data_IF_096423996137
#
_entry.id   IF_096423996137
#
_cell.length_a   1.000
_cell.length_b   1.000
_cell.length_c   1.000
_cell.angle_alpha   90.00
_cell.angle_beta   90.00
_cell.angle_gamma   90.00
#
_symmetry.space_group_name_H-M   'P 1'
#
loop_
_entity.id
_entity.type
_entity.pdbx_description
1 polymer ?
#
# COMPACT_ATOMS: atom_id res chain seq x y z
N UNK A 1 34.64 -25.80 -3.88
CA UNK A 1 35.24 -24.40 -4.72
C UNK A 1 35.60 -23.77 -3.46
N UNK A 2 36.73 -23.47 -3.17
CA UNK A 2 37.87 -22.37 -2.30
C UNK A 2 37.06 -21.01 -2.30
N UNK A 3 36.78 -20.41 -1.27
CA UNK A 3 36.49 -18.98 -1.58
C UNK A 3 37.02 -18.07 -1.97
N UNK A 4 38.48 -18.02 -2.77
CA UNK A 4 39.18 -17.10 -4.03
C UNK A 4 38.28 -17.13 -5.39
N UNK A 5 37.45 -18.96 -5.61
CA UNK A 5 36.75 -18.97 -6.83
C UNK A 5 35.72 -17.71 -6.74
N UNK A 6 34.93 -17.35 -5.81
CA UNK A 6 33.94 -16.72 -5.73
C UNK A 6 33.70 -15.06 -6.30
N UNK A 7 35.15 -14.55 -4.96
CA UNK A 7 35.23 -13.50 -5.92
C UNK A 7 35.40 -13.10 -6.95
N UNK A 8 36.43 -14.18 -7.38
CA UNK A 8 36.69 -13.55 -9.45
C UNK A 8 35.19 -13.46 -10.00
N UNK A 9 34.58 -14.27 -9.70
CA UNK A 9 33.23 -14.62 -10.54
C UNK A 9 32.58 -13.28 -10.10
N UNK A 10 32.30 -12.68 -9.02
CA UNK A 10 31.97 -11.43 -8.72
C UNK A 10 32.44 -10.29 -9.71
N UNK A 11 33.95 -10.10 -9.58
CA UNK A 11 34.22 -9.69 -10.20
C UNK A 11 34.42 -9.62 -11.66
N UNK A 12 34.56 -10.32 -12.32
CA UNK A 12 33.97 -10.93 -14.04
C UNK A 12 32.63 -10.74 -14.34
N UNK A 13 31.67 -10.25 -13.32
CA UNK A 13 30.23 -10.96 -14.12
C UNK A 13 29.32 -9.51 -13.59
N UNK A 14 30.56 -8.11 -13.42
CA UNK A 14 29.46 -6.67 -12.88
C UNK A 14 28.12 -7.17 -11.84
N UNK A 15 28.19 -7.86 -10.71
CA UNK A 15 27.03 -8.29 -9.99
C UNK A 15 26.68 -7.13 -9.35
N UNK A 16 25.59 -7.52 -8.92
CA UNK A 16 24.93 -6.69 -8.64
C UNK A 16 25.25 -6.29 -6.76
N UNK A 17 24.84 -5.24 -5.94
CA UNK A 17 25.31 -5.55 -5.01
C UNK A 17 24.13 -6.17 -4.22
N UNK A 18 24.70 -7.06 -2.87
CA UNK A 18 23.53 -8.21 -2.63
C UNK A 18 23.63 -9.68 -3.64
N UNK A 19 24.39 -9.79 -4.54
CA UNK A 19 24.56 -11.38 -5.29
C UNK A 19 25.81 -11.85 -4.52
N UNK A 20 26.72 -11.55 -3.65
CA UNK A 20 27.48 -12.22 -2.72
C UNK A 20 26.55 -13.56 -1.86
N UNK A 21 25.21 -12.83 -1.16
CA UNK A 21 24.89 -13.95 -0.77
C UNK A 21 24.35 -15.25 -1.14
N UNK A 22 23.84 -14.92 -2.60
CA UNK A 22 23.76 -15.87 -3.63
C UNK A 22 24.72 -16.88 -4.07
N UNK A 23 25.61 -16.53 -4.13
CA UNK A 23 27.04 -16.71 -4.61
C UNK A 23 27.83 -17.90 -3.76
N UNK A 24 27.10 -17.21 -2.18
CA UNK A 24 27.75 -18.14 -1.25
C UNK A 24 27.13 -19.04 -0.94
N UNK A 25 25.63 -19.41 -1.31
CA UNK A 25 24.08 -20.31 -1.14
C UNK A 25 24.52 -21.53 -2.47
N UNK A 26 25.06 -20.92 -3.46
CA UNK A 26 25.88 -22.03 -4.43
C UNK A 26 27.21 -22.36 -4.09
N UNK A 27 27.87 -22.09 -3.42
CA UNK A 27 28.99 -22.43 -3.09
C UNK A 27 28.90 -23.38 -1.85
N UNK A 28 27.96 -22.66 -1.26
CA UNK A 28 27.71 -24.28 0.19
C UNK A 28 26.77 -25.05 -0.50
N UNK A 29 26.68 -25.05 -2.12
CA UNK A 29 25.53 -26.15 -2.83
C UNK A 29 24.03 -26.07 -1.83
N UNK A 30 23.59 -24.83 -0.94
CA UNK A 30 22.35 -24.23 -0.56
C UNK A 30 21.39 -24.31 -1.75
N UNK A 31 21.24 -25.16 -2.27
CA UNK A 31 20.05 -24.52 -3.67
C UNK A 31 18.65 -24.66 -3.33
N UNK A 32 17.91 -23.31 -3.79
CA UNK A 32 16.61 -23.43 -3.36
C UNK A 32 15.98 -24.64 -4.64
N UNK A 33 14.76 -24.96 -4.49
CA UNK A 33 14.22 -25.90 -5.17
C UNK A 33 13.25 -24.48 -6.23
N UNK A 34 13.84 -25.26 -7.69
CA UNK A 34 13.83 -24.43 -9.16
C UNK A 34 12.50 -23.85 -9.03
N UNK A 35 11.09 -24.91 -8.58
CA UNK A 35 9.68 -24.30 -8.76
C UNK A 35 9.84 -23.24 -7.64
N UNK A 36 10.45 -23.24 -6.58
CA UNK A 36 10.18 -21.92 -5.63
C UNK A 36 10.57 -20.81 -6.35
N UNK A 37 12.21 -21.01 -6.98
CA UNK A 37 13.30 -19.55 -7.49
C UNK A 37 12.45 -19.27 -8.46
N UNK A 38 11.01 -20.39 -9.64
CA UNK A 38 10.69 -19.58 -10.69
C UNK A 38 9.04 -18.81 -9.85
N UNK A 39 8.85 -19.24 -8.69
CA UNK A 39 7.42 -18.72 -8.03
C UNK A 39 7.88 -17.09 -7.74
N UNK A 40 9.20 -17.31 -7.09
CA UNK A 40 9.94 -16.05 -6.99
C UNK A 40 10.16 -14.47 -7.70
N UNK A 41 10.52 -15.27 -8.95
CA UNK A 41 11.08 -14.10 -10.23
C UNK A 41 9.72 -13.86 -10.48
N UNK A 42 8.64 -14.86 -10.83
CA UNK A 42 7.09 -14.47 -11.37
C UNK A 42 6.55 -13.46 -10.12
N UNK A 43 6.72 -13.75 -8.62
CA UNK A 43 6.45 -12.73 -8.09
C UNK A 43 6.98 -11.16 -8.05
N UNK A 44 8.16 -11.48 -8.39
CA UNK A 44 9.24 -10.03 -8.46
C UNK A 44 8.34 -9.08 -9.87
N UNK A 45 8.07 -10.07 -10.56
CA UNK A 45 8.00 -9.79 -12.16
C UNK A 45 6.85 -9.05 -12.01
N UNK A 46 5.53 -9.71 -11.26
CA UNK A 46 3.94 -9.02 -10.70
C UNK A 46 4.21 -8.19 -10.13
N UNK A 47 5.07 -7.93 -9.05
CA UNK A 47 5.87 -6.58 -8.01
C UNK A 47 6.18 -5.19 -9.25
N UNK A 48 7.05 -5.98 -9.89
CA UNK A 48 7.73 -4.69 -10.81
C UNK A 48 6.70 -3.81 -11.98
N UNK A 49 5.26 -5.08 -12.37
CA UNK A 49 4.18 -4.62 -13.48
C UNK A 49 3.13 -4.23 -12.48
N UNK A 50 3.62 -3.73 -10.91
CA UNK A 50 2.81 -3.61 -10.39
C UNK A 50 2.75 -1.96 -10.17
N UNK A 51 2.47 -1.12 -11.53
CA UNK A 51 2.52 0.11 -11.81
C UNK A 51 1.08 0.87 -11.00
N UNK A 52 0.96 2.16 -11.15
CA UNK A 52 -0.49 2.49 -11.18
C UNK A 52 -1.36 2.40 -11.88
N UNK A 53 -1.36 1.94 -12.96
CA UNK A 53 -1.78 2.95 -14.32
C UNK A 53 -3.10 1.43 -14.29
N UNK A 54 -3.49 0.29 -13.97
CA UNK A 54 -4.38 0.08 -13.42
C UNK A 54 -4.57 -0.21 -12.03
N UNK A 55 -5.77 0.19 -11.37
CA UNK A 55 -5.87 -0.19 -10.25
C UNK A 55 -6.39 -1.44 -9.69
N UNK A 56 -5.69 -2.05 -9.05
CA UNK A 56 -6.10 -3.29 -8.66
C UNK A 56 -7.44 -3.56 -7.51
N UNK A 57 -8.11 -2.15 -6.84
CA UNK A 57 -8.90 -2.29 -5.75
C UNK A 57 -10.21 -1.91 -6.61
N UNK A 58 -10.31 -1.71 -8.17
CA UNK A 58 -11.66 -1.90 -8.39
C UNK A 58 -12.39 -2.98 -8.46
N UNK A 59 -11.98 -4.13 -8.48
CA UNK A 59 -12.23 -5.83 -8.34
C UNK A 59 -12.76 -6.16 -7.20
N UNK A 60 -12.62 -4.99 -6.18
CA UNK A 60 -12.61 -5.43 -4.42
C UNK A 60 -13.92 -4.18 -4.12
N UNK A 61 -14.60 -3.81 -4.95
CA UNK A 61 -15.36 -2.20 -4.50
C UNK A 61 -16.29 -2.83 -4.17
N UNK A 62 -17.51 -2.39 -3.39
CA UNK A 62 -19.38 -2.58 -3.79
C UNK A 62 -20.04 -1.43 -4.44
N UNK A 63 -19.04 -0.61 -5.51
CA UNK A 63 -19.93 0.26 -6.02
C UNK A 63 -18.80 0.87 -7.31
N UNK A 64 -19.49 0.56 -8.57
CA UNK A 64 -18.31 0.88 -9.68
C UNK A 64 -18.34 2.64 -9.71
N UNK A 65 -16.97 3.06 -9.58
CA UNK A 65 -16.51 4.17 -9.41
C UNK A 65 -16.39 4.86 -11.33
N UNK A 66 -16.60 6.20 -11.28
CA UNK A 66 -16.38 6.92 -12.49
C UNK A 66 -15.28 6.64 -12.93
N UNK A 67 -15.25 6.93 -14.55
CA UNK A 67 -13.76 7.25 -14.74
C UNK A 67 -12.96 8.09 -14.59
N UNK A 68 -13.19 9.70 -14.59
CA UNK A 68 -12.67 10.52 -13.93
C UNK A 68 -12.39 10.57 -12.74
N UNK A 69 -12.61 9.84 -11.58
CA UNK A 69 -12.43 9.35 -10.15
C UNK A 69 -11.32 8.23 -11.00
N UNK A 70 -11.64 7.36 -11.27
CA UNK A 70 -10.22 6.38 -11.27
C UNK A 70 -8.81 7.43 -12.01
N UNK A 71 -9.45 8.03 -12.83
CA UNK A 71 -8.41 9.06 -13.39
C UNK A 71 -7.50 9.88 -12.58
N UNK A 72 -8.09 10.56 -11.76
CA UNK A 72 -8.02 11.57 -10.69
C UNK A 72 -6.67 10.15 -9.48
N UNK A 73 -7.89 9.78 -8.82
CA UNK A 73 -6.77 8.30 -8.27
C UNK A 73 -5.47 8.05 -9.01
N UNK A 74 -5.33 7.41 -10.15
CA UNK A 74 -3.79 7.28 -10.79
C UNK A 74 -3.23 8.29 -11.25
N UNK A 75 -3.66 9.48 -11.33
CA UNK A 75 -2.88 11.04 -11.23
C UNK A 75 -2.11 10.80 -9.83
N UNK A 76 -2.94 10.56 -8.88
CA UNK A 76 -2.31 11.22 -7.17
C UNK A 76 -1.45 10.00 -7.02
N UNK A 77 -1.92 8.88 -7.37
CA UNK A 77 -0.88 7.69 -6.98
C UNK A 77 0.54 7.62 -8.11
N UNK A 78 1.12 7.79 -9.12
CA UNK A 78 1.49 7.98 -10.22
C UNK A 78 2.32 8.93 -10.38
N UNK A 79 1.59 10.61 -10.18
CA UNK A 79 2.58 11.48 -10.74
C UNK A 79 2.86 12.09 -9.40
N UNK A 80 1.84 12.23 -8.16
CA UNK A 80 2.40 13.00 -6.94
C UNK A 80 2.53 12.20 -5.98
N UNK A 81 2.69 10.88 -6.43
CA UNK A 81 3.60 9.66 -5.20
C UNK A 81 2.30 9.67 -4.75
N UNK A 82 1.09 9.59 -4.45
CA UNK A 82 0.07 9.61 -3.30
C UNK A 82 -0.23 11.33 -2.24
N UNK A 83 0.82 12.19 -2.92
CA UNK A 83 0.57 13.05 -2.24
C UNK A 83 -0.35 14.53 -3.31
N UNK A 84 -1.58 14.14 -2.93
CA UNK A 84 -2.62 15.02 -3.70
C UNK A 84 -3.21 16.14 -3.25
N UNK A 85 -4.16 17.38 -3.82
CA UNK A 85 -4.94 17.88 -3.45
C UNK A 85 -5.79 17.90 -4.24
N UNK A 86 -7.15 17.39 -4.16
CA UNK A 86 -8.49 16.90 -4.99
C UNK A 86 -9.07 18.09 -4.77
N UNK A 87 -9.12 18.82 -5.91
CA UNK A 87 -10.12 20.57 -6.18
C UNK A 87 -10.88 20.10 -6.85
N UNK A 88 -11.73 19.25 -7.55
CA UNK A 88 -12.70 19.12 -8.49
C UNK A 88 -14.02 20.11 -7.92
N UNK A 89 -15.39 19.96 -8.75
CA UNK A 89 -16.31 20.35 -8.01
C UNK A 89 -16.92 20.13 -6.75
N UNK A 90 -17.95 20.74 -5.74
CA UNK A 90 -18.50 20.02 -4.90
C UNK A 90 -19.69 19.10 -5.64
N UNK A 91 -19.53 17.75 -4.42
CA UNK A 91 -20.25 16.51 -5.38
C UNK A 91 -20.05 15.68 -6.13
N UNK A 92 -18.85 15.52 -6.65
CA UNK A 92 -17.94 15.08 -7.53
C UNK A 92 -17.81 13.50 -7.14
N UNK A 93 -17.56 13.87 -5.87
CA UNK A 93 -17.44 12.84 -5.13
C UNK A 93 -15.37 12.74 -4.69
N UNK A 94 -15.15 13.38 -4.39
CA UNK A 94 -13.86 13.52 -3.77
C UNK A 94 -13.64 12.57 -2.60
N UNK A 95 -14.24 11.82 -1.95
CA UNK A 95 -14.31 10.79 -0.98
C UNK A 95 -14.07 9.44 -1.45
N UNK A 96 -14.85 9.35 -2.95
CA UNK A 96 -14.69 8.18 -3.67
C UNK A 96 -12.91 8.48 -3.97
N UNK A 97 -12.56 9.44 -4.86
CA UNK A 97 -11.11 9.72 -5.26
C UNK A 97 -10.15 9.18 -4.00
N UNK A 98 -10.17 9.79 -2.63
CA UNK A 98 -9.52 9.38 -1.60
C UNK A 98 -9.50 8.44 -1.62
N UNK A 99 -11.05 7.63 -1.04
CA UNK A 99 -11.31 6.28 -0.84
C UNK A 99 -9.97 5.18 -2.26
N UNK A 100 -10.26 5.60 -3.08
CA UNK A 100 -9.86 4.77 -4.48
C UNK A 100 -8.08 4.65 -4.36
N UNK A 101 -7.52 6.20 -4.02
CA UNK A 101 -5.65 5.95 -3.08
C UNK A 101 -5.77 5.27 -2.02
N UNK A 102 -6.47 4.98 -1.09
CA UNK A 102 -6.35 4.71 -0.12
C UNK A 102 -6.85 3.33 -0.31
N UNK A 103 -7.50 2.94 -0.76
CA UNK A 103 -7.76 1.25 -0.91
C UNK A 103 -6.76 0.47 -1.34
N UNK A 104 -6.21 0.87 -2.56
CA UNK A 104 -5.30 0.90 -3.51
C UNK A 104 -3.69 0.81 -2.32
N UNK A 105 -3.57 1.66 -2.12
CA UNK A 105 -2.13 1.41 -0.86
C UNK A 105 -2.42 0.30 0.45
N UNK A 106 -3.46 0.10 0.75
CA UNK A 106 -3.84 -0.35 1.24
C UNK A 106 -3.47 -2.52 0.38
N UNK A 107 -4.62 -2.56 -0.39
CA UNK A 107 -4.10 -3.69 -1.29
C UNK A 107 -2.97 -3.98 -1.74
N UNK A 108 -1.64 -3.05 -1.79
CA UNK A 108 -0.87 -2.98 -2.48
C UNK A 108 0.28 -3.06 -0.89
N UNK A 109 -0.19 -3.33 0.25
CA UNK A 109 0.78 -3.17 1.19
C UNK A 109 1.54 -2.17 1.56
N UNK A 110 1.25 -0.97 0.96
CA UNK A 110 2.54 0.25 0.80
C UNK A 110 2.21 1.17 2.08
N UNK A 111 1.19 0.99 2.58
CA UNK A 111 0.76 1.69 4.04
C UNK A 111 0.32 0.80 4.70
N UNK A 112 0.55 1.15 6.03
CA UNK A 112 0.05 0.33 7.30
C UNK A 112 -1.14 0.88 8.44
N UNK A 113 -0.37 2.05 8.31
CA UNK A 113 -1.48 3.48 9.31
C UNK A 113 -1.84 4.44 8.44
N UNK A 114 -2.92 4.55 8.59
CA UNK A 114 -4.32 5.84 8.17
C UNK A 114 -4.73 6.22 9.17
N UNK A 115 -4.41 7.74 9.20
CA UNK A 115 -5.10 8.83 9.48
C UNK A 115 -5.78 9.70 8.55
N UNK A 116 -7.34 9.96 9.42
CA UNK A 116 -8.41 10.67 8.20
C UNK A 116 -8.17 12.04 9.44
N UNK A 117 -8.41 12.93 8.98
CA UNK A 117 -8.79 14.15 9.63
C UNK A 117 -9.75 14.65 9.10
N UNK A 118 -11.27 14.61 9.39
CA UNK A 118 -12.59 15.58 8.86
C UNK A 118 -13.22 16.20 10.22
N UNK A 119 -14.12 17.53 9.67
CA UNK A 119 -15.17 17.83 10.54
C UNK A 119 -15.43 16.74 11.11
N UNK A 120 -16.05 17.28 12.18
CA UNK A 120 -17.13 16.83 13.39
C UNK A 120 -17.95 15.60 12.95
N UNK A 121 -18.96 16.35 12.04
CA UNK A 121 -20.10 15.76 11.31
C UNK A 121 -19.89 14.64 10.13
N UNK A 122 -18.45 14.62 9.69
CA UNK A 122 -18.15 13.48 8.98
C UNK A 122 -16.95 12.35 9.47
N UNK A 123 -17.36 12.42 10.42
CA UNK A 123 -16.28 11.26 11.16
C UNK A 123 -17.06 9.90 10.89
N UNK A 124 -18.31 9.72 11.60
CA UNK A 124 -19.47 8.90 11.25
C UNK A 124 -19.17 8.16 9.41
N UNK A 125 -19.77 9.42 9.12
CA UNK A 125 -19.65 8.74 7.36
C UNK A 125 -18.80 8.55 6.53
N UNK A 126 -17.14 9.28 7.34
CA UNK A 126 -16.25 7.92 6.67
C UNK A 126 -15.72 6.37 7.11
N UNK A 127 -16.65 6.71 8.06
CA UNK A 127 -16.45 5.07 8.71
C UNK A 127 -17.11 4.66 7.92
N UNK A 128 -18.70 4.59 7.22
CA UNK A 128 -19.91 4.15 7.19
C UNK A 128 -19.23 3.99 5.74
N UNK A 129 -18.55 4.68 4.98
CA UNK A 129 -18.35 4.84 3.81
C UNK A 129 -16.95 4.05 3.47
N UNK A 130 -16.07 3.90 4.00
CA UNK A 130 -14.90 3.04 3.87
C UNK A 130 -15.46 1.45 4.55
N UNK A 131 -16.29 1.08 5.34
CA UNK A 131 -16.82 -0.11 5.25
C UNK A 131 -17.51 -0.50 4.12
N UNK A 132 -18.80 0.13 3.53
CA UNK A 132 -19.70 -0.10 3.18
C UNK A 132 -18.88 0.11 1.50
N UNK A 133 -18.59 0.68 0.87
CA UNK A 133 -18.25 1.44 -0.55
C UNK A 133 -16.50 0.49 -0.82
N UNK A 134 -15.74 0.72 0.11
CA UNK A 134 -14.42 0.50 0.23
C UNK A 134 -14.37 -1.29 0.79
N UNK A 135 -15.29 -1.58 1.52
CA UNK A 135 -14.79 -3.05 2.12
C UNK A 135 -13.34 -2.97 3.20
N UNK A 136 -13.48 -1.68 3.69
CA UNK A 136 -12.47 -0.85 4.64
C UNK A 136 -12.70 -1.07 6.10
N UNK A 137 -12.33 -1.95 6.55
CA UNK A 137 -13.23 -2.02 7.91
C UNK A 137 -11.47 -1.94 9.28
N UNK A 138 -11.73 -2.01 10.33
CA UNK A 138 -11.35 -1.54 11.27
C UNK A 138 -10.72 -0.43 11.48
N UNK A 139 -11.06 0.91 11.66
CA UNK A 139 -11.19 2.09 11.58
C UNK A 139 -11.81 2.58 12.26
N UNK A 140 -10.90 2.82 13.77
CA UNK A 140 -11.25 3.73 15.27
C UNK A 140 -11.60 5.09 14.90
N UNK A 141 -12.81 5.80 15.58
CA UNK A 141 -13.00 7.24 15.76
C UNK A 141 -12.51 7.71 16.60
N UNK A 142 -11.89 8.65 16.89
CA UNK A 142 -11.70 9.39 18.06
C UNK A 142 -12.84 9.95 19.33
N UNK A 143 -14.29 9.74 18.69
CA UNK A 143 -15.15 9.47 19.58
C UNK A 143 -15.18 7.87 20.67
N UNK A 144 -14.60 6.96 19.45
CA UNK A 144 -14.83 5.81 20.96
C UNK A 144 -13.85 5.65 22.30
N UNK A 145 -14.58 5.24 23.20
CA UNK A 145 -14.14 4.81 24.82
C UNK A 145 -12.86 4.56 24.53
N UNK A 146 -12.52 3.31 23.97
CA UNK A 146 -11.61 2.74 23.80
C UNK A 146 -10.19 3.47 23.34
N UNK A 147 -10.29 4.67 22.16
CA UNK A 147 -9.46 5.35 22.15
C UNK A 147 -9.17 6.58 23.13
N UNK A 148 -9.78 7.12 23.91
CA UNK A 148 -9.92 8.00 24.73
C UNK A 148 -9.20 7.69 25.76
N UNK A 149 -9.71 6.62 26.37
CA UNK A 149 -9.38 6.05 27.07
C UNK A 149 -7.23 5.35 27.85
N UNK A 150 -7.40 5.43 26.07
CA UNK A 150 -5.73 5.51 26.20
C UNK A 150 -4.92 6.87 25.77
N UNK A 151 -5.54 8.16 25.40
CA UNK A 151 -5.03 9.03 25.78
C UNK A 151 -3.80 9.20 24.59
N UNK A 152 -3.28 9.90 24.44
CA UNK A 152 -2.12 10.12 23.70
C UNK A 152 -1.55 8.93 22.98
N UNK A 153 -1.41 7.75 23.67
CA UNK A 153 -0.93 6.50 23.00
C UNK A 153 -1.86 5.52 22.01
N UNK A 154 -3.21 6.08 22.24
CA UNK A 154 -4.30 5.61 20.88
C UNK A 154 -3.82 6.05 19.84
N UNK A 155 -2.90 6.93 19.65
CA UNK A 155 -2.46 7.27 18.15
C UNK A 155 -1.16 6.46 17.52
N UNK A 156 -0.97 5.35 18.53
CA UNK A 156 0.22 4.19 18.54
C UNK A 156 -0.41 3.19 18.54
N UNK A 157 -1.52 2.56 19.31
CA UNK A 157 -1.96 1.49 19.52
C UNK A 157 -3.02 1.35 18.06
N UNK A 158 -4.02 2.27 17.72
CA UNK A 158 -4.27 1.62 16.90
C UNK A 158 -4.07 2.35 15.49
N UNK A 159 -3.81 1.21 14.23
CA UNK A 159 -2.94 1.48 13.22
C UNK A 159 -3.47 2.39 11.83
N UNK A 160 -5.25 2.75 12.13
CA UNK A 160 -6.47 3.27 11.72
C UNK A 160 -7.67 4.06 12.11
N UNK A 161 -7.28 5.64 12.01
CA UNK A 161 -7.57 6.28 13.07
C UNK A 161 -8.78 7.28 11.94
N UNK A 162 -10.02 7.99 12.36
CA UNK A 162 -10.32 8.84 12.04
C UNK A 162 -10.97 9.80 12.93
N UNK A 163 -10.42 11.05 12.53
CA UNK A 163 -10.66 12.12 13.90
C UNK A 163 -11.26 13.18 13.41
N UNK A 164 -11.28 14.46 14.23
CA UNK A 164 -11.33 15.96 14.27
C UNK A 164 -10.68 16.34 15.00
N UNK A 165 -10.46 17.92 14.85
CA UNK A 165 -9.51 18.94 15.09
C UNK A 165 -10.61 19.36 16.05
N UNK A 166 -11.16 19.47 15.94
CA UNK A 166 -12.62 20.79 16.62
C UNK A 166 -13.13 20.09 18.28
#
# INVERSE_FOLDING_TARGET
MSAQSIAELCRNNRLQPGAEAVLDLIASRRLADPAHYRLRIEAERLALMADFAVLSCLDSLSFQAFDYQIDAAQTVLRRFRGRGLLCDEVGLGKTIEAGLVLKEYLLRRMVQRVLIITPPALVEQWREELASKFRLEGFVTSYEPAFRELGSSAWAAFPRVIASLA
#
